data_IF_963616972224
#
_entry.id   IF_963616972224
#
_cell.length_a   1.000
_cell.length_b   1.000
_cell.length_c   1.000
_cell.angle_alpha   90.00
_cell.angle_beta   90.00
_cell.angle_gamma   90.00
#
_symmetry.space_group_name_H-M   'P 1'
#
loop_
_entity.id
_entity.type
_entity.pdbx_description
1 polymer ?
#
# COMPACT_ATOMS: atom_id res chain seq x y z
N UNK A 1 -74.62 -8.59 -38.81
CA UNK A 1 -74.19 -7.61 -40.03
C UNK A 1 -73.48 -6.08 -39.41
N UNK A 2 -72.25 -6.16 -38.79
CA UNK A 2 -71.33 -5.29 -40.22
C UNK A 2 -71.03 -4.03 -38.95
N UNK A 3 -70.46 -3.30 -38.78
CA UNK A 3 -69.12 -2.62 -39.78
C UNK A 3 -68.08 -2.58 -38.40
N UNK A 4 -66.98 -3.48 -39.32
CA UNK A 4 -65.57 -3.45 -39.17
C UNK A 4 -64.75 -1.81 -39.80
N UNK A 5 -64.05 -1.43 -38.83
CA UNK A 5 -62.73 -0.05 -39.50
C UNK A 5 -62.83 0.57 -38.31
N UNK A 6 -61.58 1.14 -37.91
CA UNK A 6 -60.08 1.20 -38.25
C UNK A 6 -59.27 1.29 -37.00
N UNK A 7 -57.84 0.81 -37.49
CA UNK A 7 -56.44 1.13 -36.73
C UNK A 7 -56.34 2.01 -35.89
N UNK A 8 -55.73 1.98 -34.54
CA UNK A 8 -54.74 2.58 -33.78
C UNK A 8 -54.20 2.01 -33.19
N UNK A 9 -52.62 1.56 -34.05
CA UNK A 9 -51.71 0.77 -33.46
C UNK A 9 -50.82 1.98 -32.98
N UNK A 10 -50.65 2.28 -31.38
CA UNK A 10 -48.81 2.70 -30.77
C UNK A 10 -49.13 2.66 -29.08
N UNK A 11 -48.70 1.09 -28.98
CA UNK A 11 -48.27 1.06 -27.63
C UNK A 11 -46.97 1.16 -27.54
N UNK A 12 -46.45 2.32 -26.61
CA UNK A 12 -45.41 2.89 -26.60
C UNK A 12 -44.59 1.71 -26.15
N UNK A 13 -43.53 1.93 -25.94
CA UNK A 13 -42.20 0.91 -25.61
C UNK A 13 -42.43 1.26 -24.21
N UNK A 14 -42.16 0.06 -23.58
CA UNK A 14 -41.30 0.46 -22.48
C UNK A 14 -40.77 -0.45 -22.16
N UNK A 15 -39.21 -1.31 -22.86
CA UNK A 15 -38.53 -1.79 -22.93
C UNK A 15 -38.05 -2.07 -21.24
N UNK A 16 -37.96 -3.57 -21.30
CA UNK A 16 -37.40 -4.13 -19.38
C UNK A 16 -36.00 -4.00 -19.55
N UNK A 17 -35.85 -3.06 -19.16
CA UNK A 17 -34.62 -3.09 -18.97
C UNK A 17 -34.13 -4.07 -17.82
N UNK A 18 -33.45 -5.05 -18.26
CA UNK A 18 -32.76 -5.54 -17.17
C UNK A 18 -31.39 -4.68 -16.80
N UNK A 19 -31.07 -4.26 -16.00
CA UNK A 19 -30.33 -3.81 -15.11
C UNK A 19 -29.14 -4.87 -15.18
N UNK A 20 -28.55 -5.39 -15.77
CA UNK A 20 -27.19 -5.56 -15.87
C UNK A 20 -26.28 -5.10 -15.12
N UNK A 21 -26.08 -5.29 -13.56
CA UNK A 21 -25.07 -4.56 -12.55
C UNK A 21 -23.99 -4.36 -13.32
N UNK A 22 -23.52 -3.54 -14.38
CA UNK A 22 -22.23 -3.13 -14.30
C UNK A 22 -22.01 -2.44 -13.30
N UNK A 23 -21.61 -2.84 -12.46
CA UNK A 23 -20.71 -2.73 -11.01
C UNK A 23 -18.92 -2.96 -11.74
N UNK A 24 -18.20 -1.84 -12.00
CA UNK A 24 -16.75 -1.78 -12.47
C UNK A 24 -16.67 -2.45 -10.81
N UNK A 25 -15.87 -3.58 -11.58
CA UNK A 25 -14.88 -4.39 -10.96
C UNK A 25 -13.62 -3.76 -10.62
N UNK A 26 -13.41 -2.89 -9.79
CA UNK A 26 -12.81 -1.99 -9.19
C UNK A 26 -11.06 -2.64 -9.59
N UNK A 27 -10.93 -2.75 -11.20
CA UNK A 27 -9.62 -3.01 -11.43
C UNK A 27 -8.77 -2.33 -10.65
N UNK A 28 -8.16 -2.79 -9.75
CA UNK A 28 -6.96 -2.22 -8.28
C UNK A 28 -5.99 -2.33 -9.97
N UNK A 29 -6.00 -0.92 -10.20
CA UNK A 29 -4.29 -0.69 -10.93
C UNK A 29 -3.73 -0.92 -10.63
N UNK A 30 -2.48 -1.55 -10.67
CA UNK A 30 -1.65 -2.07 -9.85
C UNK A 30 -0.80 -0.96 -9.39
N UNK A 31 -0.98 -0.83 -8.24
CA UNK A 31 -0.11 0.19 -7.54
C UNK A 31 1.28 0.60 -8.03
N UNK A 32 1.78 1.73 -8.04
CA UNK A 32 3.51 2.11 -8.41
C UNK A 32 4.23 1.52 -7.77
N UNK A 33 3.83 1.10 -6.71
CA UNK A 33 4.86 0.61 -5.63
C UNK A 33 4.31 0.85 -4.26
N UNK A 34 5.12 0.49 -3.04
CA UNK A 34 4.88 0.85 -1.77
C UNK A 34 4.58 1.92 -1.73
N UNK A 35 3.06 2.45 -0.82
CA UNK A 35 2.55 4.03 -1.08
C UNK A 35 3.42 4.29 0.54
N UNK A 36 4.24 5.22 0.65
CA UNK A 36 4.80 5.98 1.77
C UNK A 36 4.20 7.39 1.51
N UNK A 37 3.30 7.07 3.29
CA UNK A 37 2.58 7.89 4.06
C UNK A 37 3.63 9.16 3.51
N UNK A 38 2.93 10.37 3.85
CA UNK A 38 3.67 12.13 3.44
C UNK A 38 3.16 12.29 4.92
N UNK A 39 4.18 12.40 5.65
CA UNK A 39 4.14 13.35 7.22
C UNK A 39 5.30 12.77 8.37
N UNK A 40 4.63 13.35 9.25
CA UNK A 40 5.79 12.97 10.53
C UNK A 40 5.34 11.20 11.18
N UNK A 41 6.56 10.46 12.06
CA UNK A 41 6.37 9.15 12.44
C UNK A 41 5.23 9.34 13.67
N UNK A 42 4.82 10.23 13.97
CA UNK A 42 3.61 10.54 15.00
C UNK A 42 2.42 10.34 14.48
N UNK A 43 2.24 10.94 13.27
CA UNK A 43 1.32 10.97 12.27
C UNK A 43 0.48 9.40 12.14
N UNK A 44 2.23 9.06 11.24
CA UNK A 44 1.83 7.24 10.63
C UNK A 44 1.69 6.74 11.46
N UNK A 45 2.03 6.63 13.33
CA UNK A 45 1.65 5.88 14.25
C UNK A 45 -0.27 6.31 14.22
N UNK A 46 -0.29 7.33 14.50
CA UNK A 46 -1.80 7.78 14.61
C UNK A 46 -2.46 7.39 13.49
N UNK A 47 -2.19 7.70 12.29
CA UNK A 47 -3.12 6.60 11.08
C UNK A 47 -3.04 4.91 11.22
N UNK A 48 -1.93 4.24 11.64
CA UNK A 48 -1.75 2.64 11.48
C UNK A 48 -2.97 2.51 13.21
N UNK A 49 -2.60 3.20 13.82
CA UNK A 49 -3.68 3.20 14.93
C UNK A 49 -5.50 3.08 14.36
N UNK A 50 -5.27 4.06 13.94
CA UNK A 50 -7.05 4.09 13.06
C UNK A 50 -7.11 3.59 12.12
N UNK A 51 -6.27 2.55 11.31
CA UNK A 51 -6.56 1.92 9.82
C UNK A 51 -6.03 0.34 10.80
N UNK A 52 -6.02 -0.14 11.57
CA UNK A 52 -6.37 -0.86 12.36
C UNK A 52 -4.93 -1.82 11.37
N UNK A 53 -3.58 -0.82 10.99
CA UNK A 53 -2.25 -1.25 10.93
C UNK A 53 -1.17 -1.66 11.37
N UNK A 54 0.02 -2.42 10.63
CA UNK A 54 1.34 -2.39 11.22
C UNK A 54 1.91 -0.82 10.78
N UNK A 55 3.24 -0.52 10.90
CA UNK A 55 4.23 0.39 10.58
C UNK A 55 5.15 0.15 9.79
N UNK A 56 5.48 0.02 8.32
CA UNK A 56 6.63 -0.80 7.57
C UNK A 56 7.70 0.64 7.50
N UNK A 57 8.80 0.56 8.04
CA UNK A 57 9.37 1.78 8.30
C UNK A 57 11.04 1.80 7.39
N UNK A 58 11.22 2.30 6.70
CA UNK A 58 12.29 2.84 5.85
C UNK A 58 13.43 3.47 5.78
N UNK A 59 14.12 2.72 6.74
CA UNK A 59 15.19 3.49 7.36
C UNK A 59 16.76 3.88 6.45
N UNK A 60 16.30 5.47 5.77
CA UNK A 60 17.96 5.37 4.84
C UNK A 60 18.87 6.46 5.37
N UNK A 61 19.16 6.94 4.33
CA UNK A 61 20.19 8.64 4.29
C UNK A 61 20.33 8.24 2.50
N UNK A 62 20.36 9.42 2.21
CA UNK A 62 20.42 10.56 0.91
C UNK A 62 21.48 9.70 -0.04
N UNK A 63 22.35 9.43 0.39
CA UNK A 63 23.49 9.01 -0.11
C UNK A 63 23.89 7.56 -0.35
N UNK A 64 23.06 6.95 0.45
CA UNK A 64 23.01 5.22 0.62
C UNK A 64 22.82 4.52 -0.94
N UNK A 65 23.65 4.13 -1.18
CA UNK A 65 23.46 3.56 -3.03
C UNK A 65 22.50 2.18 -2.90
N UNK A 66 22.60 1.22 -1.83
CA UNK A 66 22.25 -0.41 -1.44
C UNK A 66 19.97 0.69 -1.12
N UNK A 67 20.09 1.56 -0.79
CA UNK A 67 18.78 2.33 -0.72
C UNK A 67 17.74 2.71 -1.68
N UNK A 68 18.88 3.56 -2.85
CA UNK A 68 17.87 3.64 -4.23
C UNK A 68 17.70 2.78 -4.64
N UNK A 69 18.59 1.71 -4.61
CA UNK A 69 18.43 0.17 -5.63
C UNK A 69 17.18 -0.36 -4.59
N UNK A 70 16.67 -0.10 -3.25
CA UNK A 70 15.47 -0.75 -2.99
C UNK A 70 14.64 -0.33 -3.28
N UNK A 71 14.45 1.16 -3.52
CA UNK A 71 13.81 1.74 -4.04
C UNK A 71 13.39 1.82 -5.60
N UNK A 72 14.05 1.12 -6.40
CA UNK A 72 13.65 1.26 -7.64
C UNK A 72 13.32 -0.04 -8.41
N UNK A 73 14.10 -1.17 -7.43
CA UNK A 73 14.03 -2.43 -8.16
C UNK A 73 13.50 -3.01 -7.15
N UNK A 74 13.13 -2.72 -6.04
CA UNK A 74 12.28 -3.79 -5.05
C UNK A 74 11.12 -3.23 -4.70
N UNK A 75 10.44 -1.83 -3.86
CA UNK A 75 9.43 -1.48 -3.54
C UNK A 75 8.31 -1.24 -4.71
N UNK A 76 8.85 -1.12 -6.24
CA UNK A 76 7.75 -1.47 -7.39
C UNK A 76 7.19 -2.72 -7.45
N UNK A 77 7.36 -3.76 -7.01
CA UNK A 77 6.92 -5.16 -7.05
C UNK A 77 5.34 -4.92 -6.82
N UNK A 78 4.31 -5.24 -7.33
CA UNK A 78 3.43 -5.48 -7.37
C UNK A 78 3.01 -6.47 -6.35
N UNK A 79 2.99 -7.32 -5.82
CA UNK A 79 2.80 -8.23 -4.79
C UNK A 79 3.00 -7.91 -3.46
N UNK A 80 4.66 -7.40 -3.29
CA UNK A 80 5.04 -6.90 -2.07
C UNK A 80 4.32 -5.25 -2.18
N UNK A 81 4.03 -4.49 -2.85
CA UNK A 81 3.14 -3.39 -2.58
C UNK A 81 1.70 -3.61 -2.71
N UNK A 82 1.31 -4.26 -3.11
CA UNK A 82 0.40 -5.22 -2.71
C UNK A 82 -0.28 -5.39 -0.68
N UNK A 83 0.90 -6.38 -0.69
CA UNK A 83 0.44 -6.72 0.73
C UNK A 83 0.77 -5.99 1.67
N UNK A 84 1.87 -4.97 1.26
CA UNK A 84 2.51 -4.02 2.54
C UNK A 84 1.45 -2.85 2.63
N UNK A 85 0.90 -2.16 1.33
CA UNK A 85 -0.04 -1.03 1.33
C UNK A 85 -1.59 -1.88 1.97
N UNK A 86 -1.72 -3.67 1.86
CA UNK A 86 -2.91 -3.34 2.56
C UNK A 86 -2.71 -3.52 4.14
N UNK A 87 -1.27 -4.05 4.40
CA UNK A 87 -1.30 -4.56 5.82
C UNK A 87 -0.66 -3.76 6.66
N UNK A 88 -0.20 -2.63 6.45
CA UNK A 88 1.06 -1.45 6.83
C UNK A 88 0.49 0.39 6.12
N UNK A 89 0.68 1.06 7.19
CA UNK A 89 1.03 2.13 6.78
C UNK A 89 2.73 2.02 6.84
N UNK A 90 3.07 2.91 5.43
CA UNK A 90 4.59 3.21 4.80
C UNK A 90 5.20 3.90 5.55
N UNK A 91 6.42 4.05 6.45
CA UNK A 91 7.39 5.43 6.12
C UNK A 91 8.46 5.68 5.42
N UNK A 92 8.81 6.54 5.38
CA UNK A 92 10.14 6.64 5.08
C UNK A 92 11.36 7.34 6.16
N UNK A 93 12.31 7.21 6.44
CA UNK A 93 12.87 8.27 7.13
C UNK A 93 13.93 8.70 6.93
N UNK A 94 14.61 9.30 6.61
CA UNK A 94 15.93 10.09 6.19
C UNK A 94 16.68 10.42 7.61
N UNK A 95 17.22 8.89 7.95
CA UNK A 95 18.45 9.23 9.89
C UNK A 95 19.19 10.60 9.45
N UNK A 96 19.73 11.72 9.27
CA UNK A 96 20.49 12.25 9.22
C UNK A 96 19.81 13.78 9.06
N UNK A 97 18.23 13.65 8.37
CA UNK A 97 17.66 14.87 8.22
C UNK A 97 16.33 14.84 8.86
N UNK A 98 15.58 15.84 8.90
CA UNK A 98 14.50 16.07 9.22
C UNK A 98 13.98 15.82 10.88
N UNK A 99 13.28 14.84 10.85
CA UNK A 99 13.04 13.94 12.36
C UNK A 99 14.21 12.28 12.72
N UNK A 100 14.48 12.66 11.56
CA UNK A 100 15.44 11.42 11.66
C UNK A 100 16.26 11.16 12.40
N UNK A 101 17.64 12.07 12.93
CA UNK A 101 18.66 12.27 13.96
C UNK A 101 17.81 11.83 15.53
N UNK A 102 16.63 11.98 15.63
CA UNK A 102 15.66 11.60 16.74
C UNK A 102 15.39 10.41 16.86
N UNK A 103 14.65 9.73 15.19
CA UNK A 103 14.07 8.45 15.11
C UNK A 103 15.50 7.58 15.77
N UNK A 104 16.05 8.14 14.97
CA UNK A 104 17.49 7.00 14.76
C UNK A 104 18.17 6.73 16.67
N UNK A 105 17.93 7.54 17.01
CA UNK A 105 18.22 7.52 19.14
C UNK A 105 17.02 6.17 19.32
N UNK A 106 15.86 6.36 18.89
CA UNK A 106 15.05 5.44 19.31
C UNK A 106 14.39 4.05 18.64
N UNK A 107 15.27 4.17 17.46
CA UNK A 107 15.60 2.54 16.58
C UNK A 107 16.64 2.57 15.84
N UNK A 108 17.69 2.70 16.52
CA UNK A 108 19.15 2.22 16.16
C UNK A 108 19.40 1.25 15.19
N UNK A 109 20.15 1.28 13.86
CA UNK A 109 20.57 0.69 12.90
C UNK A 109 21.72 0.34 13.14
N UNK A 110 22.12 -0.99 12.58
CA UNK A 110 23.96 -1.76 12.22
C UNK A 110 24.19 -1.28 10.78
N UNK A 111 23.26 -1.14 9.63
CA UNK A 111 23.77 -0.28 9.11
C UNK A 111 22.06 -0.01 7.91
N UNK A 112 22.72 0.58 6.64
CA UNK A 112 21.74 0.98 6.09
C UNK A 112 21.49 0.21 4.38
N UNK A 113 20.21 -0.37 3.70
CA UNK A 113 19.09 0.43 4.45
C UNK A 113 19.08 -0.70 4.93
N UNK A 114 17.79 -0.26 7.00
CA UNK A 114 17.22 -1.19 7.28
C UNK A 114 15.70 -0.51 7.27
N UNK A 115 15.18 -1.69 7.36
CA UNK A 115 13.60 -1.84 7.23
C UNK A 115 12.75 -2.54 8.97
N UNK A 116 12.50 -1.87 9.24
CA UNK A 116 11.44 -1.79 10.81
C UNK A 116 9.84 -2.44 10.22
N UNK A 117 9.56 -3.25 11.13
CA UNK A 117 8.43 -3.69 11.17
C UNK A 117 7.56 -3.65 12.43
N UNK A 118 6.77 -2.77 12.40
CA UNK A 118 6.47 -2.10 13.80
C UNK A 118 4.72 -2.54 14.15
N UNK A 119 4.53 -2.44 15.03
CA UNK A 119 3.38 -2.56 15.69
C UNK A 119 2.62 -1.48 15.72
N UNK A 120 1.36 -0.93 15.38
CA UNK A 120 0.27 0.36 15.80
C UNK A 120 0.92 1.19 16.63
N UNK A 121 1.58 0.60 17.95
CA UNK A 121 2.00 1.45 18.90
C UNK A 121 3.89 1.62 18.96
N UNK A 122 4.24 1.54 17.69
CA UNK A 122 5.68 1.44 17.34
C UNK A 122 6.89 0.31 17.99
N UNK A 123 6.32 -0.41 18.47
CA UNK A 123 7.32 -1.95 19.42
C UNK A 123 7.86 -2.34 17.52
N UNK A 124 9.13 -2.66 18.06
CA UNK A 124 9.34 -3.64 17.17
C UNK A 124 8.98 -5.28 17.05
N UNK A 125 8.66 -5.54 15.58
CA UNK A 125 8.29 -6.56 15.70
C UNK A 125 9.53 -7.77 14.75
N UNK A 126 9.64 -6.96 14.05
CA UNK A 126 11.01 -7.47 13.15
C UNK A 126 11.66 -6.51 12.37
N UNK A 127 13.08 -6.78 12.43
CA UNK A 127 13.73 -5.84 11.52
C UNK A 127 14.72 -6.57 10.37
N UNK A 128 14.52 -5.98 9.55
CA UNK A 128 15.38 -6.85 8.34
C UNK A 128 16.60 -5.77 7.57
N UNK A 129 17.30 -5.97 7.66
CA UNK A 129 18.56 -5.23 7.47
C UNK A 129 19.39 -5.51 6.12
N UNK A 130 19.83 -4.14 5.45
CA UNK A 130 20.58 -4.56 4.16
C UNK A 130 19.51 -4.77 2.92
N UNK A 131 19.94 -5.48 1.77
CA UNK A 131 18.97 -5.40 0.53
C UNK A 131 18.96 -6.55 0.38
N UNK A 132 17.87 -7.20 0.48
CA UNK A 132 17.54 -8.33 -0.11
C UNK A 132 18.02 -9.07 -1.28
N UNK A 133 18.65 -10.17 -1.08
CA UNK A 133 19.24 -11.05 -1.86
C UNK A 133 18.42 -11.49 -3.44
N UNK A 134 17.41 -12.15 -2.65
CA UNK A 134 16.19 -12.34 -3.26
C UNK A 134 15.34 -11.29 -3.91
N UNK A 135 15.34 -10.24 -3.65
CA UNK A 135 14.79 -9.43 -4.57
C UNK A 135 12.97 -8.80 -2.97
N UNK A 136 12.09 -8.94 -4.27
CA UNK A 136 10.82 -8.93 -3.65
C UNK A 136 10.03 -9.85 -3.22
N UNK A 137 10.53 -11.01 -3.34
CA UNK A 137 9.71 -12.23 -2.77
C UNK A 137 10.24 -12.70 -1.30
N UNK A 138 11.41 -12.24 -1.35
CA UNK A 138 12.20 -12.14 -0.31
C UNK A 138 11.35 -11.96 1.09
N UNK A 139 11.80 -10.09 1.04
CA UNK A 139 10.93 -9.32 1.89
C UNK A 139 9.32 -9.32 1.78
N UNK A 140 8.29 -10.00 0.95
CA UNK A 140 7.33 -10.68 0.96
C UNK A 140 6.85 -11.19 2.16
N UNK A 141 8.06 -12.30 1.49
CA UNK A 141 8.17 -13.50 2.43
C UNK A 141 7.99 -13.23 4.05
N UNK A 142 9.10 -12.57 4.11
CA UNK A 142 9.28 -12.00 5.58
C UNK A 142 8.37 -11.56 6.46
N UNK A 143 7.66 -10.67 5.87
CA UNK A 143 6.63 -9.89 5.97
C UNK A 143 5.08 -10.70 6.09
N UNK A 144 5.22 -11.56 5.50
CA UNK A 144 4.30 -12.35 5.61
C UNK A 144 4.51 -13.34 6.45
N UNK A 145 5.28 -13.75 7.46
CA UNK A 145 5.59 -14.09 8.74
C UNK A 145 5.68 -13.41 10.03
N UNK A 146 5.07 -12.50 10.02
CA UNK A 146 4.69 -11.39 10.85
C UNK A 146 3.47 -11.30 11.38
N UNK A 147 3.68 -11.87 12.83
CA UNK A 147 1.92 -12.08 13.65
C UNK A 147 1.46 -10.29 13.96
#
# INVERSE_FOLDING_TARGET
>A
MTKLKLIAALFMSLIVTTAFANNPIKKTEGSEGILFFKGTFKEALAKAKKENKKIFMDCYTTWCGPCKKLKSSVFPDKNLAAYINQNYVSIAVDYENGEGPAISQLYPVEGYPTLYFLDSNGKVKKTFVGLPSGGASELLSFAQKIK
#
